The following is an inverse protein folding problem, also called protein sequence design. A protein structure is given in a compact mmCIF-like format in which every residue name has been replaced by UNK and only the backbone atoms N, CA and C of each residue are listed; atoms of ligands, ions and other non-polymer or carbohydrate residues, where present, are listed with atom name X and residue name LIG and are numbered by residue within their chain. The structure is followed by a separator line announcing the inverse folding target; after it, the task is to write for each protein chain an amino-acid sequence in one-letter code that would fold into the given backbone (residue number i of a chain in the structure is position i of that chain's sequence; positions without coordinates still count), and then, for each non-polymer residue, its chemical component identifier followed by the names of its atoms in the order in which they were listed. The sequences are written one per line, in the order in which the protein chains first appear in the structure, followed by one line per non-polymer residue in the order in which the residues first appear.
data_IF_471235371477
#
_entry.id   IF_471235371477
#
_cell.length_a   1.000
_cell.length_b   1.000
_cell.length_c   1.000
_cell.angle_alpha   90.00
_cell.angle_beta   90.00
_cell.angle_gamma   90.00
#
_symmetry.space_group_name_H-M   'P 1'
#
loop_
_entity.id
_entity.type
_entity.pdbx_description
1 polymer ?
#
# COMPACT_ATOMS: atom_id res chain seq x y z
N UNK A 1 -53.57 -11.44 66.49
CA UNK A 1 -52.43 -11.58 66.29
C UNK A 1 -51.62 -11.35 65.00
N UNK A 2 -50.79 -10.75 64.33
CA UNK A 2 -50.30 -10.47 62.91
C UNK A 2 -48.98 -10.89 62.72
N UNK A 3 -49.44 -11.22 61.50
CA UNK A 3 -47.98 -12.56 61.12
C UNK A 3 -46.97 -11.52 60.46
N UNK A 4 -45.28 -12.34 60.45
CA UNK A 4 -44.38 -11.37 60.08
C UNK A 4 -44.16 -12.28 58.46
N UNK A 5 -44.14 -11.46 58.00
CA UNK A 5 -43.66 -12.15 56.33
C UNK A 5 -42.05 -11.46 56.24
N UNK A 6 -41.06 -12.69 55.57
CA UNK A 6 -40.00 -12.41 55.14
C UNK A 6 -39.86 -13.25 54.02
N UNK A 7 -39.64 -11.83 53.08
CA UNK A 7 -38.83 -12.15 51.52
C UNK A 7 -38.24 -11.08 50.75
N UNK A 8 -36.98 -11.14 50.94
CA UNK A 8 -36.48 -9.70 50.08
C UNK A 8 -35.00 -10.10 50.47
N UNK A 9 -34.49 -10.63 50.74
CA UNK A 9 -32.95 -11.10 50.18
C UNK A 9 -32.24 -11.40 49.38
N UNK A 10 -33.12 -12.43 48.68
CA UNK A 10 -32.64 -13.27 47.62
C UNK A 10 -32.75 -12.51 45.77
N UNK A 11 -33.76 -11.51 46.14
CA UNK A 11 -34.23 -10.71 44.39
C UNK A 11 -32.81 -9.31 44.89
N UNK A 12 -32.34 -9.15 45.80
CA UNK A 12 -31.11 -7.76 45.86
C UNK A 12 -29.71 -8.84 45.14
N UNK A 13 -29.32 -10.00 45.91
CA UNK A 13 -28.50 -10.54 45.43
C UNK A 13 -28.21 -10.66 43.44
N UNK A 14 -29.68 -11.18 42.89
CA UNK A 14 -29.44 -11.53 41.61
C UNK A 14 -29.53 -10.25 41.21
N UNK A 15 -29.83 -8.84 41.52
CA UNK A 15 -29.65 -7.88 40.83
C UNK A 15 -28.20 -7.08 40.53
N UNK A 16 -27.13 -7.44 41.66
CA UNK A 16 -26.29 -7.38 42.29
C UNK A 16 -25.00 -7.81 40.81
N UNK A 17 -25.56 -9.55 40.67
CA UNK A 17 -24.58 -10.16 39.96
C UNK A 17 -25.17 -9.95 38.61
N UNK A 18 -26.20 -9.23 37.92
CA UNK A 18 -26.41 -8.60 36.48
C UNK A 18 -25.65 -7.16 36.59
N UNK A 19 -25.79 -6.71 37.34
CA UNK A 19 -24.50 -5.41 37.28
C UNK A 19 -23.17 -5.48 37.15
N UNK A 20 -22.97 -6.77 37.64
CA UNK A 20 -21.42 -7.13 38.19
C UNK A 20 -21.31 -7.80 36.41
N UNK A 21 -22.06 -8.41 35.95
CA UNK A 21 -21.78 -8.91 34.73
C UNK A 21 -22.11 -8.10 33.20
N UNK A 22 -22.91 -7.11 33.47
CA UNK A 22 -23.28 -5.97 32.54
C UNK A 22 -21.77 -4.92 32.67
N UNK A 23 -21.29 -4.75 33.95
CA UNK A 23 -19.82 -3.55 34.52
C UNK A 23 -18.72 -4.33 33.39
N UNK A 24 -18.35 -5.27 33.57
CA UNK A 24 -17.38 -6.20 32.92
C UNK A 24 -17.33 -6.16 31.40
N UNK A 25 -18.83 -6.46 31.05
CA UNK A 25 -19.13 -6.43 29.35
C UNK A 25 -18.55 -5.14 28.77
N UNK A 26 -18.81 -4.33 29.45
CA UNK A 26 -18.95 -2.61 29.16
C UNK A 26 -17.02 -2.23 29.54
N UNK A 27 -16.52 -2.80 30.02
CA UNK A 27 -14.82 -2.18 30.38
C UNK A 27 -14.02 -3.53 29.26
N UNK A 28 -14.74 -4.59 28.85
CA UNK A 28 -14.51 -5.64 27.66
C UNK A 28 -14.54 -4.83 26.50
N UNK A 29 -15.80 -4.08 26.13
CA UNK A 29 -15.94 -3.39 25.05
C UNK A 29 -15.16 -2.06 24.80
N UNK A 30 -15.14 -1.58 26.01
CA UNK A 30 -14.16 0.02 25.94
C UNK A 30 -12.88 0.07 25.38
N UNK A 31 -12.22 -1.36 25.62
CA UNK A 31 -10.63 -2.41 25.66
C UNK A 31 -10.49 -1.87 23.97
N UNK A 32 -12.09 -2.68 23.27
CA UNK A 32 -11.68 -2.69 21.65
C UNK A 32 -11.84 -1.59 21.10
N UNK A 33 -12.51 -0.15 21.86
CA UNK A 33 -12.46 0.63 20.79
C UNK A 33 -11.57 1.74 21.11
N UNK A 34 -10.07 1.89 22.22
CA UNK A 34 -9.30 2.45 22.56
C UNK A 34 -8.17 1.77 21.62
N UNK A 35 -7.81 0.86 20.94
CA UNK A 35 -6.99 -0.01 20.11
C UNK A 35 -6.85 0.99 18.57
N UNK A 36 -7.72 1.49 18.17
CA UNK A 36 -7.56 2.39 16.97
C UNK A 36 -6.90 3.48 17.29
N UNK A 37 -6.94 4.20 18.46
CA UNK A 37 -5.58 5.65 18.28
C UNK A 37 -4.51 5.30 18.57
N UNK A 38 -3.95 3.65 18.68
CA UNK A 38 -2.17 3.38 18.85
C UNK A 38 -1.91 2.80 17.43
N UNK A 39 -2.28 2.62 16.29
CA UNK A 39 -2.13 2.20 15.43
C UNK A 39 -1.34 3.14 14.53
N UNK A 40 -0.18 3.14 14.51
CA UNK A 40 0.50 4.47 13.69
C UNK A 40 0.44 4.04 12.09
N UNK A 41 0.42 2.65 11.38
CA UNK A 41 -0.12 2.59 10.16
C UNK A 41 -1.52 2.94 9.69
N UNK A 42 -2.45 2.97 10.19
CA UNK A 42 -4.17 3.53 10.05
C UNK A 42 -3.59 4.94 10.25
N UNK A 43 -2.78 5.61 11.29
CA UNK A 43 -2.62 7.12 11.41
C UNK A 43 -1.68 7.74 10.34
N UNK A 44 -0.81 7.30 9.63
CA UNK A 44 -0.53 7.36 8.54
C UNK A 44 -0.52 6.76 7.04
N UNK A 45 -1.34 6.42 7.52
CA UNK A 45 -2.14 5.95 5.93
C UNK A 45 -2.26 6.82 4.58
N UNK A 46 -1.93 6.74 4.12
CA UNK A 46 -2.61 8.18 3.06
C UNK A 46 -3.38 7.15 1.36
N UNK A 47 -4.06 7.25 1.20
CA UNK A 47 -5.20 6.61 -0.01
C UNK A 47 -4.31 7.33 -1.49
N UNK A 48 -4.25 6.54 -2.10
CA UNK A 48 -3.38 6.68 -3.50
C UNK A 48 -4.19 6.48 -4.37
N UNK A 49 -5.34 5.88 -4.75
CA UNK A 49 -6.02 4.52 -5.47
C UNK A 49 -7.46 5.55 -5.99
N UNK A 50 -7.76 6.12 -7.52
CA UNK A 50 -8.94 6.66 -7.48
C UNK A 50 -9.97 5.79 -7.14
N UNK A 51 -11.40 6.70 -6.08
CA UNK A 51 -12.60 5.87 -5.77
C UNK A 51 -12.64 5.02 -5.08
N UNK A 52 -13.16 4.14 -4.95
CA UNK A 52 -13.28 2.82 -3.00
C UNK A 52 -12.49 2.05 -3.74
N UNK A 53 -11.23 2.10 -3.89
CA UNK A 53 -11.26 0.51 -3.74
C UNK A 53 -10.23 -0.21 -3.15
N UNK A 54 -10.97 -1.33 -3.22
CA UNK A 54 -10.94 -2.70 -1.94
C UNK A 54 -11.13 -3.81 -2.70
N UNK A 55 -11.08 -5.46 -1.56
CA UNK A 55 -10.85 -6.37 -2.21
C UNK A 55 -12.83 -7.02 -3.05
N UNK A 56 -12.57 -7.65 -3.75
CA UNK A 56 -13.95 -8.28 -4.48
C UNK A 56 -14.51 -9.07 -3.61
N UNK A 57 -13.54 -9.61 -2.65
CA UNK A 57 -14.32 -10.63 -1.17
C UNK A 57 -14.72 -9.54 -0.21
N UNK A 58 -16.05 -10.14 0.16
CA UNK A 58 -16.94 -9.60 1.23
C UNK A 58 -16.07 -9.46 2.69
N UNK A 59 -15.10 -10.64 2.60
CA UNK A 59 -14.48 -10.57 4.13
C UNK A 59 -13.23 -11.37 3.17
N UNK A 60 -12.03 -10.42 3.29
CA UNK A 60 -10.74 -10.95 2.44
C UNK A 60 -10.47 -11.67 3.17
N UNK A 61 -9.26 -12.99 2.85
CA UNK A 61 -8.28 -13.58 3.28
C UNK A 61 -7.07 -12.28 3.29
N UNK A 62 -6.80 -11.43 4.10
CA UNK A 62 -5.57 -10.61 4.05
C UNK A 62 -4.25 -11.10 4.51
N UNK A 63 -3.48 -11.16 3.04
CA UNK A 63 -2.32 -11.68 3.72
C UNK A 63 -1.60 -10.80 3.87
N UNK A 64 -0.27 -10.75 4.94
CA UNK A 64 0.92 -9.89 5.04
C UNK A 64 2.31 -10.72 4.56
N UNK A 65 2.72 -9.44 3.53
CA UNK A 65 4.05 -9.97 3.30
C UNK A 65 5.30 -9.15 3.98
N UNK A 66 6.40 -9.56 3.75
CA UNK A 66 7.31 -8.96 4.75
C UNK A 66 8.71 -8.59 3.57
N UNK A 67 8.87 -7.49 2.84
CA UNK A 67 10.14 -7.52 2.00
C UNK A 67 10.67 -6.12 2.49
N UNK A 68 12.27 -6.22 1.04
CA UNK A 68 13.10 -5.73 1.08
C UNK A 68 13.59 -4.79 -0.33
N UNK A 69 12.56 -5.46 -1.22
CA UNK A 69 12.84 -4.66 -2.12
C UNK A 69 11.76 -3.94 -2.73
N UNK A 70 11.27 -3.09 -2.06
CA UNK A 70 9.77 -2.61 -2.10
C UNK A 70 9.57 -2.26 -3.89
N UNK A 71 10.30 -1.51 -4.30
CA UNK A 71 10.40 -1.05 -5.86
C UNK A 71 10.18 -2.58 -6.76
N UNK A 72 10.70 -3.27 -6.58
CA UNK A 72 10.34 -4.89 -7.72
C UNK A 72 9.04 -5.23 -7.03
N UNK A 73 9.45 -4.94 -5.32
CA UNK A 73 8.03 -5.62 -5.29
C UNK A 73 6.20 -5.23 -5.65
N UNK A 74 6.35 -3.60 -5.17
CA UNK A 74 5.27 -2.83 -6.19
C UNK A 74 4.93 -3.72 -7.74
N UNK A 75 5.57 -3.53 -8.26
CA UNK A 75 6.05 -4.14 -9.71
C UNK A 75 5.68 -5.24 -9.94
N UNK A 76 5.91 -6.37 -9.27
CA UNK A 76 5.27 -7.62 -9.00
C UNK A 76 3.70 -7.98 -8.61
N UNK A 77 3.34 -6.65 -7.93
CA UNK A 77 2.27 -6.68 -7.58
C UNK A 77 1.69 -5.98 -8.53
N UNK A 78 1.72 -5.25 -9.03
CA UNK A 78 1.10 -4.90 -10.01
C UNK A 78 0.80 -5.79 -11.64
N UNK A 79 1.61 -6.68 -11.94
CA UNK A 79 2.02 -7.43 -12.98
C UNK A 79 1.55 -8.43 -12.18
N UNK A 80 0.71 -9.07 -10.99
CA UNK A 80 0.13 -10.09 -10.57
C UNK A 80 -1.66 -9.33 -10.55
N UNK A 81 -1.62 -8.15 -11.13
CA UNK A 81 -3.07 -7.91 -11.22
C UNK A 81 -3.73 -7.21 -10.13
N UNK A 82 -2.96 -6.72 -8.95
CA UNK A 82 -3.38 -5.80 -7.88
C UNK A 82 -2.84 -4.59 -8.08
N UNK A 83 -3.95 -3.52 -7.53
CA UNK A 83 -3.75 -2.18 -7.91
C UNK A 83 -3.59 -1.45 -6.35
N UNK A 84 -2.65 -0.48 -6.43
CA UNK A 84 -2.35 0.18 -5.21
C UNK A 84 -3.12 0.77 -4.40
N UNK A 85 -3.78 0.68 -3.41
CA UNK A 85 -4.89 0.97 -2.14
C UNK A 85 -4.35 2.53 -1.82
N UNK A 86 -3.17 2.68 -1.11
CA UNK A 86 -2.52 3.75 -1.02
C UNK A 86 -1.34 3.04 0.28
N UNK A 87 -0.82 4.05 1.18
CA UNK A 87 0.53 3.60 1.62
C UNK A 87 0.34 4.16 3.13
N UNK A 88 1.64 3.47 4.25
CA UNK A 88 1.78 3.99 5.05
C UNK A 88 3.35 4.39 5.43
N UNK A 89 3.83 5.41 5.93
CA UNK A 89 5.30 5.47 6.07
C UNK A 89 5.24 6.54 7.40
N UNK A 90 6.30 6.08 8.50
CA UNK A 90 6.56 6.71 9.24
C UNK A 90 7.70 5.88 10.17
N UNK A 91 8.71 7.53 10.99
CA UNK A 91 10.10 6.34 12.13
C UNK A 91 9.48 6.44 12.95
N UNK A 92 10.34 5.56 14.32
CA UNK A 92 9.83 5.01 14.85
C UNK A 92 10.49 3.85 16.17
N UNK A 93 10.19 3.66 17.06
CA UNK A 93 11.08 2.54 17.65
C UNK A 93 10.29 1.44 17.40
N UNK A 94 10.71 0.30 17.96
CA UNK A 94 9.95 -1.01 17.60
C UNK A 94 8.57 -1.00 17.10
N UNK A 95 7.86 -1.52 16.31
CA UNK A 95 6.28 -1.41 15.94
C UNK A 95 6.65 -2.85 15.30
N UNK A 96 5.12 -3.45 16.02
CA UNK A 96 4.40 -4.62 15.51
C UNK A 96 4.07 -4.75 14.37
N UNK A 97 4.20 -5.20 13.64
CA UNK A 97 4.25 -5.83 11.65
C UNK A 97 2.20 -6.16 12.09
N UNK A 98 2.15 -6.95 12.56
CA UNK A 98 0.91 -7.28 13.28
C UNK A 98 -0.27 -5.89 13.22
N UNK A 99 0.18 -4.96 13.88
CA UNK A 99 -0.59 -3.50 13.53
C UNK A 99 -0.77 -3.27 11.57
N UNK A 100 0.26 -3.11 10.94
CA UNK A 100 -0.46 -3.50 9.63
C UNK A 100 -1.72 -4.47 8.57
N UNK A 101 -1.09 -5.66 9.75
CA UNK A 101 -2.01 -6.63 9.05
C UNK A 101 -3.80 -6.31 9.87
N UNK A 102 -4.17 -5.80 10.87
CA UNK A 102 -4.79 -5.01 11.56
C UNK A 102 -5.60 -4.27 10.67
N UNK A 103 -4.85 -3.23 10.33
CA UNK A 103 -5.09 -2.15 9.54
C UNK A 103 -5.47 -2.39 7.64
N UNK A 104 -4.90 -3.45 7.78
CA UNK A 104 -5.43 -4.10 5.94
C UNK A 104 -6.66 -4.47 5.80
N UNK A 105 -6.94 -5.47 6.82
CA UNK A 105 -7.93 -5.81 7.07
C UNK A 105 -9.21 -4.94 7.54
N UNK A 106 -9.09 -4.07 8.28
CA UNK A 106 -9.74 -2.85 8.36
C UNK A 106 -10.25 -2.09 6.99
N UNK A 107 -9.40 -2.29 5.73
CA UNK A 107 -9.10 -1.70 4.66
C UNK A 107 -9.75 -2.45 3.58
N UNK A 108 -10.34 -3.92 4.36
CA UNK A 108 -10.25 -4.88 2.97
C UNK A 108 -9.65 -5.15 1.85
N UNK A 109 -8.32 -4.71 2.27
CA UNK A 109 -6.89 -5.28 1.56
C UNK A 109 -7.51 -7.13 1.14
N UNK A 110 -6.67 -7.17 -0.23
CA UNK A 110 -5.93 -8.64 0.28
C UNK A 110 -4.64 -9.41 0.12
N UNK A 111 -3.63 -8.30 0.13
CA UNK A 111 -2.36 -8.04 0.95
C UNK A 111 -1.83 -6.72 1.41
N UNK A 112 -1.14 -6.76 2.55
CA UNK A 112 -0.27 -5.67 2.69
C UNK A 112 1.15 -5.88 2.66
N UNK A 113 2.41 -5.68 2.02
CA UNK A 113 3.59 -5.82 2.17
C UNK A 113 4.18 -4.75 3.48
N UNK A 114 4.91 -5.23 4.04
CA UNK A 114 5.86 -4.36 5.08
C UNK A 114 6.82 -4.42 5.06
N UNK A 115 7.59 -3.20 5.24
CA UNK A 115 9.58 -2.84 4.94
C UNK A 115 9.63 -2.47 6.06
N UNK A 116 10.80 -2.60 6.71
CA UNK A 116 11.57 -2.03 7.78
C UNK A 116 13.10 -1.59 7.24
N UNK A 117 13.14 -0.45 7.69
CA UNK A 117 14.73 0.18 7.55
C UNK A 117 15.13 0.44 9.08
N UNK A 118 16.54 0.13 9.01
CA UNK A 118 17.09 0.74 10.35
C UNK A 118 17.53 1.98 9.64
N UNK A 119 17.56 3.26 10.39
CA UNK A 119 17.64 4.30 10.16
C UNK A 119 18.49 4.89 11.37
N UNK A 120 18.39 4.45 12.40
CA UNK A 120 20.18 5.03 13.41
C UNK A 120 19.44 4.34 14.99
N UNK A 121 20.99 3.83 15.24
CA UNK A 121 20.77 3.94 16.79
C UNK A 121 21.87 4.94 16.70
N UNK A 122 21.99 5.62 18.48
CA UNK A 122 23.28 6.79 18.28
C UNK A 122 24.52 5.00 18.80
N UNK A 123 24.81 4.70 17.59
CA UNK A 123 26.06 3.67 18.29
C UNK A 123 26.95 4.14 18.71
N UNK A 124 28.22 3.07 19.58
CA UNK A 124 29.42 2.86 19.95
C UNK A 124 29.77 3.91 18.55
N UNK A 125 29.86 3.60 17.56
CA UNK A 125 30.81 4.43 16.12
C UNK A 125 30.35 5.83 15.99
N UNK A 126 29.61 6.31 16.46
CA UNK A 126 28.63 7.78 16.51
C UNK A 126 29.83 8.48 17.80
N UNK A 127 29.61 7.69 18.50
CA UNK A 127 30.11 8.18 20.00
C UNK A 127 31.78 8.33 19.77
N UNK A 128 32.06 7.33 19.01
CA UNK A 128 34.00 7.21 19.09
C UNK A 128 33.99 8.31 18.06
N UNK A 129 33.30 8.61 17.00
CA UNK A 129 33.53 9.91 16.14
C UNK A 129 33.53 11.61 16.84
N UNK A 130 32.42 10.99 17.76
CA UNK A 130 31.89 12.81 18.40
C UNK A 130 33.30 12.83 19.50
N UNK A 131 33.92 11.61 20.06
CA UNK A 131 34.72 11.78 21.01
C UNK A 131 36.59 12.35 20.40
N UNK A 132 36.13 11.60 19.02
CA UNK A 132 37.53 12.48 18.58
C UNK A 132 37.20 13.44 17.66
N UNK A 133 36.42 14.11 17.52
CA UNK A 133 36.19 15.52 17.05
C UNK A 133 36.22 16.74 18.22
N UNK A 134 35.66 16.27 19.45
CA UNK A 134 35.76 16.88 20.68
C UNK A 134 37.34 16.59 21.26
N UNK A 135 38.08 15.88 20.92
CA UNK A 135 39.73 15.99 21.31
C UNK A 135 40.75 16.52 21.00
N UNK A 136 40.03 16.68 19.32
CA UNK A 136 40.27 17.55 18.32
C UNK A 136 40.19 18.72 19.00
N UNK A 137 39.58 19.35 19.15
CA UNK A 137 39.00 21.07 19.29
C UNK A 137 39.35 21.23 20.79
N UNK A 138 39.77 19.91 21.88
CA UNK A 138 39.47 20.55 22.73
C UNK A 138 38.46 21.12 23.40
N UNK A 139 37.36 20.42 23.07
CA UNK A 139 36.36 20.73 23.69
C UNK A 139 35.42 19.75 24.63
N UNK A 140 34.69 20.05 25.56
CA UNK A 140 34.22 19.34 27.25
C UNK A 140 32.95 18.75 26.32
N UNK A 141 32.97 17.59 26.43
CA UNK A 141 31.85 16.23 25.93
C UNK A 141 30.74 16.38 26.53
N UNK A 142 29.26 16.89 26.45
CA UNK A 142 28.06 16.70 27.41
C UNK A 142 27.97 15.22 27.76
N UNK A 143 27.90 14.66 28.73
CA UNK A 143 27.39 13.33 29.56
C UNK A 143 26.40 12.62 28.59
N UNK A 144 25.19 13.80 28.09
CA UNK A 144 23.99 13.18 27.51
C UNK A 144 24.33 13.21 26.45
N UNK A 145 25.48 13.35 25.23
CA UNK A 145 25.79 13.04 23.99
C UNK A 145 26.26 11.74 23.97
N UNK A 146 27.07 11.26 25.28
CA UNK A 146 27.16 9.86 25.40
C UNK A 146 26.30 8.78 25.61
N UNK A 147 24.81 9.25 25.62
CA UNK A 147 23.95 8.01 26.05
C UNK A 147 23.41 7.51 25.05
N UNK A 148 22.93 6.15 24.94
CA UNK A 148 22.70 5.22 23.56
C UNK A 148 21.09 5.81 23.61
N UNK A 149 21.04 6.58 22.62
CA UNK A 149 19.37 6.96 21.71
C UNK A 149 18.56 5.67 21.20
N UNK A 150 17.53 5.43 21.70
CA UNK A 150 17.04 4.71 21.50
C UNK A 150 16.80 4.22 20.05
N UNK A 151 16.65 2.64 19.65
CA UNK A 151 16.85 2.52 18.39
C UNK A 151 15.55 2.69 17.33
N UNK A 152 15.84 3.51 16.20
CA UNK A 152 14.98 4.05 15.47
C UNK A 152 14.98 3.36 14.05
N UNK A 153 13.57 2.99 13.52
CA UNK A 153 13.13 2.13 11.97
C UNK A 153 12.21 3.11 11.36
N UNK A 154 12.84 3.20 9.82
CA UNK A 154 11.59 4.12 9.37
C UNK A 154 10.76 2.50 8.83
N UNK A 155 9.57 2.83 8.98
CA UNK A 155 8.61 1.89 8.58
C UNK A 155 7.81 1.96 7.43
N UNK A 156 7.62 1.41 6.56
CA UNK A 156 6.76 1.65 5.21
C UNK A 156 5.93 0.47 5.18
N UNK A 157 4.72 0.84 4.77
CA UNK A 157 3.50 -0.34 4.75
C UNK A 157 2.59 0.11 3.07
N UNK A 158 2.30 -0.96 2.06
CA UNK A 158 1.31 -0.37 1.05
C UNK A 158 0.75 -1.43 1.13
N UNK A 159 -0.54 -1.21 1.05
CA UNK A 159 -2.18 -1.98 0.58
C UNK A 159 -2.86 -2.40 -0.29
N UNK A 160 -3.25 -3.29 -0.73
CA UNK A 160 -3.27 -4.03 -2.04
C UNK A 160 -4.79 -4.30 -2.59
N UNK A 161 -5.67 -4.35 -3.43
CA UNK A 161 -6.83 -4.92 -3.90
C UNK A 161 -6.59 -5.96 -5.14
N UNK A 162 -6.91 -6.91 -5.18
CA UNK A 162 -6.63 -7.76 -6.11
C UNK A 162 -7.76 -7.72 -7.03
N UNK A 163 -7.66 -6.94 -8.77
CA UNK A 163 -8.63 -6.68 -9.96
C UNK A 163 -9.27 -7.48 -10.41
N UNK A 164 -10.56 -7.68 -10.74
CA UNK A 164 -10.71 -8.58 -12.53
C UNK A 164 -10.39 -8.47 -13.16
N UNK A 165 -9.92 -10.05 -13.84
CA UNK A 165 -9.06 -9.51 -14.86
C UNK A 165 -8.93 -8.24 -16.31
N UNK A 166 -8.65 -7.30 -16.35
CA UNK A 166 -8.94 -6.59 -17.07
C UNK A 166 -9.46 -7.11 -18.60
N UNK A 167 -9.89 -5.94 -19.65
CA UNK A 167 -9.89 -5.68 -20.85
C UNK A 167 -8.68 -5.62 -21.49
N UNK A 168 -7.17 -5.30 -21.43
CA UNK A 168 -6.49 -5.41 -22.01
C UNK A 168 -4.66 -5.83 -20.59
N UNK A 169 -4.58 -5.03 -19.95
CA UNK A 169 -3.70 -5.50 -18.70
C UNK A 169 -2.87 -4.83 -18.82
N UNK A 170 -2.19 -3.70 -18.87
CA UNK A 170 -1.08 -2.92 -18.36
C UNK A 170 -1.34 -1.85 -17.74
N UNK A 171 -0.31 -1.63 -16.82
CA UNK A 171 0.06 0.26 -16.27
C UNK A 171 1.01 0.68 -17.19
N UNK A 172 0.62 1.70 -17.30
CA UNK A 172 1.43 3.06 -18.13
C UNK A 172 1.40 4.26 -17.17
N UNK A 173 2.83 5.21 -17.93
CA UNK A 173 3.26 6.36 -17.31
C UNK A 173 3.51 7.30 -18.90
N UNK A 174 2.82 8.05 -18.70
CA UNK A 174 3.39 9.27 -20.00
C UNK A 174 5.10 9.67 -19.16
N UNK A 175 5.62 9.85 -20.50
CA UNK A 175 6.75 9.89 -20.12
C UNK A 175 7.38 11.53 -21.07
N UNK A 176 7.68 12.44 -20.26
CA UNK A 176 7.82 13.73 -20.32
C UNK A 176 9.49 13.55 -20.19
N UNK A 177 10.05 14.62 -21.04
CA UNK A 177 11.77 14.81 -21.65
C UNK A 177 12.11 16.25 -21.02
N UNK A 178 12.54 16.53 -19.80
CA UNK A 178 13.27 17.90 -19.37
C UNK A 178 14.13 17.88 -20.15
N UNK A 179 14.03 19.21 -21.14
CA UNK A 179 14.97 19.72 -21.35
C UNK A 179 15.32 21.22 -20.92
N UNK A 180 16.84 20.88 -20.75
CA UNK A 180 17.92 22.09 -19.95
C UNK A 180 17.99 23.26 -20.59
N UNK A 181 17.21 23.51 -22.12
CA UNK A 181 17.42 24.70 -23.11
C UNK A 181 16.16 25.23 -22.91
N UNK A 182 14.91 24.59 -22.69
CA UNK A 182 13.49 24.57 -22.77
C UNK A 182 12.79 25.28 -21.90
N UNK A 183 11.51 25.68 -21.84
CA UNK A 183 11.43 26.65 -20.34
C UNK A 183 9.68 25.07 -20.25
N UNK A 184 9.80 24.68 -20.57
CA UNK A 184 8.89 23.44 -20.61
C UNK A 184 9.19 22.17 -20.99
N UNK A 185 8.84 21.13 -20.28
CA UNK A 185 9.83 19.64 -20.90
C UNK A 185 8.51 19.16 -22.18
N UNK A 186 9.33 18.61 -22.59
CA UNK A 186 8.75 18.25 -23.97
C UNK A 186 7.61 16.71 -23.84
N UNK A 187 6.72 16.19 -23.68
CA UNK A 187 6.23 15.31 -23.76
C UNK A 187 6.50 14.30 -24.77
N UNK A 188 6.79 13.12 -24.79
CA UNK A 188 7.30 12.27 -25.47
C UNK A 188 6.09 11.60 -26.34
N UNK A 189 6.34 11.20 -27.33
CA UNK A 189 5.39 10.33 -27.91
C UNK A 189 4.54 9.30 -27.21
N UNK A 190 3.19 8.49 -27.03
CA UNK A 190 3.02 7.10 -26.42
C UNK A 190 2.87 7.19 -25.13
N UNK A 191 3.27 5.90 -24.34
CA UNK A 191 2.52 5.68 -23.39
C UNK A 191 3.42 4.61 -22.60
N UNK A 192 4.69 5.02 -21.90
CA UNK A 192 5.51 3.51 -21.20
C UNK A 192 5.07 2.75 -20.42
N UNK A 193 4.82 1.61 -20.65
CA UNK A 193 4.50 0.25 -19.99
C UNK A 193 5.43 -0.18 -18.86
N UNK A 194 4.59 0.25 -17.36
CA UNK A 194 5.55 -0.35 -16.24
C UNK A 194 5.24 -1.65 -15.87
N UNK A 195 4.67 -2.13 -16.26
CA UNK A 195 3.60 -3.56 -15.60
C UNK A 195 2.75 -4.03 -16.77
N UNK A 196 2.84 -5.45 -16.98
CA UNK A 196 2.09 -6.32 -17.91
C UNK A 196 1.55 -7.56 -16.81
N UNK A 197 0.10 -7.08 -17.18
CA UNK A 197 -0.63 -8.42 -15.84
C UNK A 197 -0.28 -9.51 -16.56
N UNK A 198 -0.17 -10.39 -15.70
CA UNK A 198 -0.07 -11.87 -16.08
C UNK A 198 -1.22 -12.62 -16.34
N UNK A 199 -1.17 -13.18 -17.37
CA UNK A 199 -2.12 -14.01 -18.23
C UNK A 199 -3.49 -13.15 -18.78
N UNK A 200 -2.96 -11.58 -19.07
CA UNK A 200 -3.90 -10.70 -19.26
C UNK A 200 -3.71 -10.61 -20.73
N UNK A 201 -4.88 -9.94 -21.93
CA UNK A 201 -4.76 -9.99 -23.36
C UNK A 201 -3.40 -9.54 -23.90
N UNK A 202 -2.91 -8.59 -22.94
CA UNK A 202 -1.38 -7.83 -23.14
C UNK A 202 -0.18 -8.67 -23.20
N UNK A 203 0.01 -9.30 -21.97
CA UNK A 203 1.16 -10.50 -22.01
C UNK A 203 0.50 -11.73 -22.68
N UNK A 204 0.08 -12.10 -23.03
CA UNK A 204 -0.72 -13.33 -24.09
C UNK A 204 0.29 -12.67 -25.76
N UNK A 205 0.40 -12.06 -25.92
CA UNK A 205 1.15 -11.19 -27.02
C UNK A 205 2.24 -10.87 -26.97
N UNK A 206 2.64 -10.89 -26.05
CA UNK A 206 4.10 -10.75 -25.31
C UNK A 206 4.55 -9.51 -25.45
N UNK A 207 3.58 -8.53 -24.81
CA UNK A 207 3.81 -7.16 -24.40
C UNK A 207 4.73 -6.81 -23.10
N UNK A 208 5.86 -6.61 -23.05
CA UNK A 208 6.73 -6.55 -21.99
C UNK A 208 6.50 -5.11 -20.83
N UNK A 209 7.12 -5.05 -20.14
CA UNK A 209 7.46 -4.15 -19.37
C UNK A 209 8.73 -3.31 -20.21
N UNK A 210 8.74 -1.59 -20.35
CA UNK A 210 9.47 -0.62 -20.99
C UNK A 210 9.33 -0.61 -22.26
N UNK A 211 7.86 -1.36 -22.95
CA UNK A 211 7.38 -1.22 -24.00
C UNK A 211 7.02 0.23 -24.12
N UNK A 212 7.01 1.00 -25.48
CA UNK A 212 6.12 2.30 -25.70
C UNK A 212 5.02 1.99 -26.54
N UNK A 213 3.58 2.04 -25.53
CA UNK A 213 2.44 1.76 -26.61
C UNK A 213 2.24 3.34 -27.28
N UNK A 214 2.47 3.83 -28.68
CA UNK A 214 1.56 4.02 -29.41
C UNK A 214 0.55 4.50 -30.13
N UNK A 215 -0.44 3.10 -30.64
CA UNK A 215 -2.00 3.21 -31.08
C UNK A 215 -2.46 1.89 -30.41
N UNK A 216 -4.32 1.66 -30.25
CA UNK A 216 -4.91 0.47 -30.37
C UNK A 216 -5.40 1.04 -31.12
N UNK A 217 -5.56 0.60 -32.68
CA UNK A 217 -6.58 0.56 -33.63
C UNK A 217 -6.68 1.46 -34.21
N UNK A 218 -7.46 2.39 -34.03
CA UNK A 218 -6.97 3.74 -35.11
C UNK A 218 -6.80 4.72 -34.21
N UNK A 219 -6.95 4.22 -32.41
CA UNK A 219 -6.59 5.32 -31.25
C UNK A 219 -4.75 6.21 -31.16
N UNK A 220 -4.55 6.96 -31.35
CA UNK A 220 -3.21 7.59 -31.30
C UNK A 220 -3.22 7.64 -29.59
N UNK A 221 -2.27 6.90 -28.88
CA UNK A 221 -2.19 6.96 -27.19
C UNK A 221 -1.31 8.20 -26.43
N UNK A 222 -1.78 9.10 -26.71
CA UNK A 222 -1.35 10.37 -25.93
C UNK A 222 -1.13 10.38 -24.77
N UNK A 223 -2.65 10.24 -23.71
CA UNK A 223 -2.51 9.76 -22.13
C UNK A 223 -3.17 9.00 -21.94
N UNK A 224 -3.42 8.61 -20.79
CA UNK A 224 -3.83 7.20 -20.09
C UNK A 224 -5.20 7.46 -20.47
N UNK A 225 -6.30 8.93 -20.62
CA UNK A 225 -7.31 8.64 -21.17
C UNK A 225 -7.47 7.76 -22.68
N UNK A 226 -6.51 8.05 -23.21
CA UNK A 226 -6.72 7.71 -24.38
C UNK A 226 -6.72 6.20 -24.99
N UNK A 227 -5.89 5.58 -24.10
CA UNK A 227 -5.73 4.27 -23.87
C UNK A 227 -6.95 3.43 -23.09
N UNK A 228 -7.74 4.06 -21.95
CA UNK A 228 -8.70 3.17 -21.17
C UNK A 228 -10.24 3.77 -22.12
N UNK A 229 -10.06 4.77 -23.36
CA UNK A 229 -10.96 5.43 -24.51
C UNK A 229 -11.21 3.90 -25.41
N UNK A 230 -10.22 3.70 -25.99
CA UNK A 230 -9.56 2.95 -27.00
C UNK A 230 -10.18 1.30 -26.52
N UNK A 231 -9.51 1.20 -24.88
CA UNK A 231 -9.75 -0.57 -24.83
C UNK A 231 -11.08 -0.82 -24.25
N UNK A 232 -11.99 0.16 -24.13
CA UNK A 232 -13.06 0.45 -23.81
C UNK A 232 -13.84 0.11 -25.41
N UNK A 233 -13.79 1.12 -26.53
CA UNK A 233 -14.62 0.91 -27.04
C UNK A 233 -13.96 -0.40 -28.61
N UNK A 234 -12.65 -1.15 -27.92
CA UNK A 234 -12.44 -2.24 -28.77
C UNK A 234 -13.00 -3.65 -27.90
N UNK A 235 -13.67 -3.57 -26.99
CA UNK A 235 -13.54 -4.65 -25.89
C UNK A 235 -14.29 -5.61 -26.61
N UNK A 236 -13.61 -6.97 -26.46
CA UNK A 236 -14.03 -8.15 -27.25
C UNK A 236 -13.17 -8.19 -28.13
N UNK A 237 -12.99 -7.54 -28.99
CA UNK A 237 -12.04 -7.56 -30.21
C UNK A 237 -10.75 -7.23 -30.57
N UNK A 238 -10.72 -8.19 -31.38
CA UNK A 238 -9.22 -8.54 -32.07
C UNK A 238 -8.84 -7.04 -32.88
N UNK A 239 -7.29 -6.47 -32.04
CA UNK A 239 -7.01 -5.18 -32.23
C UNK A 239 -5.58 -5.00 -32.48
N UNK A 240 -5.48 -4.00 -33.21
CA UNK A 240 -3.82 -3.93 -33.63
C UNK A 240 -3.60 -2.60 -32.49
N UNK A 241 -2.43 -3.25 -32.24
CA UNK A 241 -1.50 -2.69 -31.10
C UNK A 241 0.13 -2.21 -31.66
N UNK A 242 -0.03 -0.89 -31.82
CA UNK A 242 1.13 -0.26 -32.40
C UNK A 242 2.17 -0.06 -31.12
N UNK A 243 3.33 -1.20 -31.19
CA UNK A 243 4.25 -0.30 -29.83
C UNK A 243 5.85 -0.17 -30.56
N UNK A 244 6.49 0.53 -29.29
CA UNK A 244 8.18 0.80 -29.75
C UNK A 244 8.52 0.45 -28.71
N UNK A 245 9.15 -0.78 -29.11
CA UNK A 245 10.50 -1.74 -28.27
C UNK A 245 12.06 -0.94 -28.66
N UNK A 246 12.47 -0.36 -27.65
CA UNK A 246 14.01 -0.25 -27.90
C UNK A 246 13.61 1.17 -28.72
N UNK A 247 14.07 1.22 -29.92
CA UNK A 247 13.99 1.88 -31.36
C UNK A 247 13.06 1.41 -32.48
N UNK A 248 12.52 -0.01 -32.22
CA UNK A 248 11.92 -0.69 -33.35
C UNK A 248 10.29 -0.63 -33.43
N UNK A 249 9.53 0.06 -34.03
CA UNK A 249 8.34 -0.25 -34.13
C UNK A 249 7.65 -1.35 -34.78
N UNK A 250 7.06 -1.78 -33.99
CA UNK A 250 6.32 -3.14 -34.19
C UNK A 250 3.98 -2.98 -34.09
N UNK A 251 3.83 -3.61 -34.79
CA UNK A 251 2.59 -4.35 -34.52
C UNK A 251 2.36 -5.47 -34.46
N UNK A 252 1.45 -5.43 -33.29
CA UNK A 252 1.05 -6.85 -32.76
C UNK A 252 -0.70 -6.99 -32.68
N UNK A 253 -1.20 -8.25 -33.13
CA UNK A 253 -2.96 -8.44 -32.86
C UNK A 253 -3.44 -8.90 -31.70
N UNK A 254 -3.96 -8.07 -31.01
CA UNK A 254 -4.27 -8.46 -29.50
C UNK A 254 -5.60 -8.41 -29.32
N UNK A 255 -5.79 -10.11 -29.24
CA UNK A 255 -7.65 -10.14 -28.66
C UNK A 255 -7.77 -9.74 -27.33
N UNK A 256 -8.69 -8.34 -27.63
CA UNK A 256 -9.07 -8.03 -25.70
C UNK A 256 -10.47 -8.70 -25.35
N UNK A 257 -10.36 -8.67 -23.85
CA UNK A 257 -10.88 -9.53 -23.52
C UNK A 257 -12.25 -9.05 -23.31
N UNK A 258 -13.90 -9.27 -22.92
CA UNK A 258 -15.06 -9.03 -23.28
C UNK A 258 -15.29 -8.31 -22.21
N UNK A 259 -16.25 -7.37 -22.27
CA UNK A 259 -17.12 -6.86 -20.54
C UNK A 259 -17.89 -7.58 -19.98
N UNK A 260 -17.49 -8.52 -19.02
CA UNK A 260 -18.42 -9.14 -18.40
C UNK A 260 -19.54 -8.18 -17.91
#
# INVERSE_FOLDING_TARGET
MPAIRSNNSSISLIKYMLFSLASIGLVLFAHQLYAADLNPYAQNYKKQSAGDLHSLQTVPDTKMFVGNHKNEDNITMLEDGYDLMGTSGFSGREVSSGLALQHAKSLKADIVMVYQKYESAQTASSKLQLIKEAAKKGAEIDPNDLEEGPTQYQYHASYWAKLPMPLFGVHVIKLKQESASEAAPKELPGLKVIAVIKASPANNTGLLRADTLLKLGDVTLNTADDLFAAVKRYAGQKVAVELQREDAVMTQMVQLNARK
#
